data_IF_871898884384
#
_entry.id   IF_871898884384
#
_cell.length_a   1.000
_cell.length_b   1.000
_cell.length_c   1.000
_cell.angle_alpha   90.00
_cell.angle_beta   90.00
_cell.angle_gamma   90.00
#
_symmetry.space_group_name_H-M   'P 1'
#
loop_
_entity.id
_entity.type
_entity.pdbx_description
1 polymer ?
#
# COMPACT_ATOMS: atom_id res chain seq x y z
N UNK A 1 -19.48 18.43 22.29
CA UNK A 1 -19.63 18.83 20.91
C UNK A 1 -18.77 17.80 19.93
N UNK A 2 -19.39 16.72 20.08
CA UNK A 2 -19.09 15.46 18.99
C UNK A 2 -18.51 15.82 17.46
N UNK A 3 -17.60 15.85 16.90
CA UNK A 3 -17.00 16.08 16.11
C UNK A 3 -16.12 14.89 15.77
N UNK A 4 -16.11 13.54 15.92
CA UNK A 4 -16.35 12.60 15.06
C UNK A 4 -16.10 13.14 13.32
N UNK A 5 -14.62 13.28 13.00
CA UNK A 5 -14.30 13.75 11.56
C UNK A 5 -14.57 12.10 10.97
N UNK A 6 -15.84 11.95 10.63
CA UNK A 6 -15.65 10.45 9.65
C UNK A 6 -14.94 10.88 8.14
N UNK A 7 -13.78 10.62 8.20
CA UNK A 7 -13.11 10.79 6.78
C UNK A 7 -11.98 10.00 6.69
N UNK A 8 -11.89 8.95 7.32
CA UNK A 8 -11.07 7.96 7.42
C UNK A 8 -11.09 6.21 6.65
N UNK A 9 -12.02 5.69 6.07
CA UNK A 9 -11.82 4.13 5.91
C UNK A 9 -12.26 4.13 4.61
N UNK A 10 -11.97 5.08 3.51
CA UNK A 10 -12.14 4.32 2.25
C UNK A 10 -11.67 5.14 0.59
N UNK A 11 -10.61 5.60 0.98
CA UNK A 11 -9.41 6.12 0.26
C UNK A 11 -7.98 5.69 0.33
N UNK A 12 -8.02 4.88 0.92
CA UNK A 12 -6.10 4.29 1.61
C UNK A 12 -5.95 2.83 0.84
N UNK A 13 -5.41 1.99 -0.07
CA UNK A 13 -5.18 1.04 -0.67
C UNK A 13 -4.90 0.30 0.64
N UNK A 14 -5.09 -1.30 0.89
CA UNK A 14 -4.56 -1.70 1.95
C UNK A 14 -3.54 -2.86 1.02
N UNK A 15 -2.46 -2.66 1.09
CA UNK A 15 -1.23 -3.22 0.70
C UNK A 15 -1.13 -4.81 0.87
N UNK A 16 -1.84 -5.16 1.57
CA UNK A 16 -1.72 -6.60 1.95
C UNK A 16 -3.07 -7.38 1.43
N UNK A 17 -4.59 -6.75 1.17
CA UNK A 17 -5.31 -7.18 0.88
C UNK A 17 -5.89 -6.67 -1.42
N UNK A 18 -5.03 -5.38 -1.34
CA UNK A 18 -5.50 -5.06 -2.73
C UNK A 18 -4.68 -5.80 -3.80
N UNK A 19 -5.32 -5.72 -4.92
CA UNK A 19 -4.72 -6.82 -6.11
C UNK A 19 -3.66 -6.13 -6.93
N UNK A 20 -2.76 -6.37 -7.83
CA UNK A 20 -2.28 -5.51 -8.25
C UNK A 20 -2.24 -4.46 -9.07
N UNK A 21 -3.76 -4.88 -9.75
CA UNK A 21 -4.72 -3.34 -10.53
C UNK A 21 -4.81 -2.23 -9.68
N UNK A 22 -5.07 -2.55 -8.24
CA UNK A 22 -5.50 -1.65 -7.28
C UNK A 22 -4.23 -1.18 -6.84
N UNK A 23 -3.06 -1.70 -6.12
CA UNK A 23 -1.98 -1.22 -6.19
C UNK A 23 -1.54 0.33 -7.43
N UNK A 24 -1.50 -0.81 -8.90
CA UNK A 24 -1.07 0.31 -9.89
C UNK A 24 -2.08 1.44 -10.14
N UNK A 25 -3.26 1.62 -9.84
CA UNK A 25 -4.32 3.04 -9.83
C UNK A 25 -3.57 3.25 -8.74
N UNK A 26 -2.74 3.31 -8.28
CA UNK A 26 -2.31 4.07 -6.91
C UNK A 26 -0.67 5.45 -7.04
N UNK A 27 -1.42 6.52 -7.74
CA UNK A 27 -0.01 7.49 -7.99
C UNK A 27 1.19 7.29 -7.53
N UNK A 28 2.48 6.80 -8.00
CA UNK A 28 3.39 6.89 -7.67
C UNK A 28 4.09 5.11 -7.37
N UNK A 29 2.82 4.46 -7.50
CA UNK A 29 2.66 2.66 -7.78
C UNK A 29 2.35 2.18 -8.91
N UNK A 30 2.05 3.30 -10.09
CA UNK A 30 1.95 2.45 -11.25
C UNK A 30 3.13 1.49 -12.18
N UNK A 31 2.91 0.12 -12.32
CA UNK A 31 3.41 -0.30 -12.67
C UNK A 31 4.22 -1.56 -11.98
N UNK A 32 4.09 -0.69 -10.77
CA UNK A 32 4.52 -2.05 -9.26
C UNK A 32 3.79 -2.42 -8.56
N UNK A 33 2.44 -2.75 -8.88
CA UNK A 33 1.63 -3.99 -8.17
C UNK A 33 1.85 -4.87 -8.00
N UNK A 34 2.25 -5.71 -9.44
CA UNK A 34 2.81 -7.14 -9.16
C UNK A 34 3.66 -7.31 -8.20
N UNK A 35 4.80 -6.48 -8.07
CA UNK A 35 5.99 -6.51 -7.39
C UNK A 35 5.25 -6.67 -5.70
N UNK A 36 4.30 -5.70 -5.49
CA UNK A 36 4.22 -6.15 -4.30
C UNK A 36 3.01 -7.34 -4.02
N UNK A 37 2.16 -7.63 -4.77
CA UNK A 37 1.53 -8.70 -4.41
C UNK A 37 2.59 -10.26 -4.70
N UNK A 38 3.62 -9.82 -5.37
CA UNK A 38 4.47 -10.99 -5.39
C UNK A 38 5.44 -11.34 -4.27
N UNK A 39 5.80 -10.45 -3.52
CA UNK A 39 6.80 -10.13 -2.79
C UNK A 39 5.74 -10.15 -1.30
N UNK A 40 4.51 -9.82 -1.21
CA UNK A 40 3.78 -10.38 0.17
C UNK A 40 3.40 -11.72 0.43
N UNK A 41 3.67 -12.50 -0.93
CA UNK A 41 3.67 -13.98 -1.22
C UNK A 41 4.16 -14.88 -0.64
N UNK A 42 6.02 -14.31 -1.27
CA UNK A 42 6.77 -14.95 -1.30
C UNK A 42 7.55 -14.46 0.62
N UNK A 43 7.52 -13.28 1.36
CA UNK A 43 7.81 -13.17 2.22
C UNK A 43 7.16 -12.74 3.67
N UNK A 44 5.68 -12.75 3.27
CA UNK A 44 4.66 -12.66 3.84
C UNK A 44 3.78 -11.44 3.97
N UNK A 45 2.70 -10.36 4.94
CA UNK A 45 2.43 -9.93 4.84
C UNK A 45 3.33 -8.52 5.35
N UNK A 46 3.02 -7.83 4.77
CA UNK A 46 3.66 -6.59 5.27
C UNK A 46 2.92 -6.06 7.03
N UNK A 47 4.07 -5.20 7.52
CA UNK A 47 3.37 -4.63 8.82
C UNK A 47 3.70 -2.99 9.45
N UNK A 48 3.90 -2.77 7.98
CA UNK A 48 4.42 -1.28 8.13
C UNK A 48 4.89 -1.04 6.65
N UNK A 49 4.19 0.10 5.94
CA UNK A 49 4.53 0.37 4.69
C UNK A 49 6.14 0.43 4.56
N UNK A 50 6.98 0.95 5.41
CA UNK A 50 8.55 1.30 5.21
C UNK A 50 8.92 -0.13 4.08
N UNK A 51 8.48 -1.07 4.75
CA UNK A 51 8.64 -2.59 3.95
C UNK A 51 8.53 -2.40 2.50
N UNK A 52 7.41 -1.61 2.04
CA UNK A 52 7.21 -1.55 0.68
C UNK A 52 9.23 -0.84 -0.67
N UNK A 53 9.68 -0.80 0.56
CA UNK A 53 11.19 0.05 0.29
C UNK A 53 11.89 -1.29 -0.01
N UNK A 54 11.68 -2.27 0.79
CA UNK A 54 12.53 -3.57 0.68
C UNK A 54 11.88 -4.65 -1.06
N UNK A 55 10.77 -4.01 -1.66
CA UNK A 55 10.59 -4.47 -2.73
C UNK A 55 11.36 -3.93 -3.71
N UNK A 56 11.08 -5.20 -4.92
CA UNK A 56 12.69 -4.56 -6.17
C UNK A 56 11.50 -3.82 -6.90
N UNK A 57 12.53 -2.85 -7.07
CA UNK A 57 11.96 -1.65 -8.05
C UNK A 57 11.32 -0.52 -7.12
N UNK A 58 10.94 -0.32 -5.84
CA UNK A 58 9.88 0.63 -5.26
C UNK A 58 11.21 1.66 -4.44
N UNK A 59 12.43 1.08 -4.25
CA UNK A 59 13.10 1.50 -3.05
C UNK A 59 12.98 3.15 -3.81
N UNK A 60 13.03 4.05 -2.78
CA UNK A 60 12.66 5.53 -3.09
C UNK A 60 11.64 5.89 -4.10
N UNK A 61 10.69 5.12 -4.21
CA UNK A 61 9.59 5.34 -5.94
C UNK A 61 8.14 5.89 -4.46
N UNK A 62 8.07 5.11 -3.62
CA UNK A 62 6.93 4.90 -2.40
C UNK A 62 6.72 6.35 -1.69
N UNK A 63 7.48 6.74 -1.66
CA UNK A 63 7.31 8.14 -0.51
C UNK A 63 5.71 9.32 -1.21
N UNK A 64 5.62 9.01 -1.72
CA UNK A 64 4.55 10.10 -2.79
C UNK A 64 2.96 9.14 -2.38
N UNK A 65 3.04 7.82 -2.82
CA UNK A 65 2.05 6.50 -2.63
C UNK A 65 1.69 6.25 -1.32
N UNK A 66 2.60 6.43 0.40
CA UNK A 66 2.02 6.37 1.00
C UNK A 66 1.02 6.90 1.76
N UNK A 67 0.68 8.71 1.08
CA UNK A 67 -0.42 8.73 1.54
C UNK A 67 -2.00 8.19 1.39
N UNK A 68 -1.73 7.12 0.28
CA UNK A 68 -3.09 6.32 -0.35
C UNK A 68 -2.41 5.22 -0.16
N UNK A 69 -1.55 4.85 1.11
CA UNK A 69 -1.89 3.17 1.37
C UNK A 69 -2.03 2.90 2.57
N UNK A 70 -2.29 1.90 3.10
CA UNK A 70 -2.19 1.11 4.45
C UNK A 70 -1.60 0.05 4.40
N UNK A 71 -1.76 -0.48 5.91
CA UNK A 71 -1.19 -1.81 6.28
C UNK A 71 -2.73 -2.15 6.54
N UNK A 72 -3.21 -3.34 6.43
CA UNK A 72 -4.16 -3.82 7.13
C UNK A 72 -4.17 -4.19 8.33
N UNK A 73 -5.07 -4.37 9.69
CA UNK A 73 -5.16 -5.12 10.07
C UNK A 73 -5.66 -6.30 10.35
N UNK A 74 -4.92 -7.48 10.88
CA UNK A 74 -5.01 -8.90 10.81
C UNK A 74 -6.61 -9.40 11.06
#
# INVERSE_FOLDING_TARGET
MTMMRSDDVSDTVDVNAATADELDAVPGLAGHGFEIVRYRGERGRFTDLRQLEEVPGLAGKVDGSRAHLRVGED
#
